data_IF_771704051632
#
_entry.id   IF_771704051632
#
_cell.length_a   1.000
_cell.length_b   1.000
_cell.length_c   1.000
_cell.angle_alpha   90.00
_cell.angle_beta   90.00
_cell.angle_gamma   90.00
#
_symmetry.space_group_name_H-M   'P 1'
#
loop_
_entity.id
_entity.type
_entity.pdbx_description
1 polymer ?
#
# COMPACT_ATOMS: atom_id res chain seq x y z
N UNK A 1 23.41 -42.08 -10.03
CA UNK A 1 23.85 -41.81 -8.12
C UNK A 1 22.63 -42.55 -7.54
N UNK A 2 22.44 -43.51 -6.84
CA UNK A 2 21.33 -43.88 -5.65
C UNK A 2 21.87 -42.65 -4.69
N UNK A 3 20.65 -41.79 -4.19
CA UNK A 3 21.01 -41.63 -2.68
C UNK A 3 20.85 -42.23 -1.64
N UNK A 4 22.25 -41.88 -0.80
CA UNK A 4 22.01 -42.88 0.54
C UNK A 4 20.82 -42.64 1.55
N UNK A 5 20.30 -43.13 2.07
CA UNK A 5 19.85 -43.20 3.58
C UNK A 5 19.72 -41.75 4.18
N UNK A 6 21.32 -41.62 4.50
CA UNK A 6 21.78 -40.44 5.29
C UNK A 6 21.57 -39.30 4.35
N UNK A 7 21.66 -39.18 3.51
CA UNK A 7 21.75 -37.76 2.46
C UNK A 7 20.48 -37.63 2.18
N UNK A 8 19.06 -38.29 2.08
CA UNK A 8 17.79 -37.98 1.74
C UNK A 8 17.56 -37.39 3.36
N UNK A 9 18.08 -38.11 4.45
CA UNK A 9 17.58 -37.64 5.41
C UNK A 9 17.93 -36.23 6.11
N UNK A 10 19.30 -35.97 5.58
CA UNK A 10 19.63 -34.20 5.77
C UNK A 10 19.35 -33.26 4.69
N UNK A 11 19.01 -33.70 3.03
CA UNK A 11 18.15 -32.98 2.60
C UNK A 11 17.15 -32.57 2.99
N UNK A 12 16.01 -33.40 3.93
CA UNK A 12 14.91 -33.36 4.34
C UNK A 12 15.22 -32.36 5.62
N UNK A 13 15.91 -32.66 6.73
CA UNK A 13 16.42 -31.22 7.56
C UNK A 13 16.37 -30.23 6.95
N UNK A 14 17.54 -29.87 6.29
CA UNK A 14 17.38 -28.87 5.50
C UNK A 14 16.67 -27.76 4.80
N UNK A 15 15.35 -28.80 4.69
CA UNK A 15 14.37 -28.20 3.80
C UNK A 15 13.34 -27.39 4.73
N UNK A 16 13.35 -28.33 6.37
CA UNK A 16 12.89 -28.22 7.42
C UNK A 16 13.38 -26.74 7.83
N UNK A 17 14.36 -26.44 8.04
CA UNK A 17 14.95 -25.20 8.53
C UNK A 17 15.10 -24.05 7.28
N UNK A 18 14.71 -24.37 5.63
CA UNK A 18 14.52 -23.63 4.89
C UNK A 18 12.73 -23.30 5.15
N UNK A 19 12.09 -23.81 5.47
CA UNK A 19 10.98 -23.74 5.61
C UNK A 19 10.67 -22.99 6.83
N UNK A 20 11.56 -22.98 7.94
CA UNK A 20 11.60 -22.17 9.13
C UNK A 20 11.79 -20.54 8.53
N UNK A 21 12.81 -20.37 7.82
CA UNK A 21 13.30 -19.29 6.92
C UNK A 21 12.43 -18.47 6.39
N UNK A 22 11.55 -19.54 5.82
CA UNK A 22 10.46 -18.70 5.03
C UNK A 22 9.52 -18.05 5.91
N UNK A 23 9.13 -18.88 6.81
CA UNK A 23 8.40 -18.21 8.04
C UNK A 23 8.51 -16.96 8.50
N UNK A 24 10.03 -16.94 8.91
CA UNK A 24 10.41 -15.73 9.47
C UNK A 24 10.85 -14.40 7.94
N UNK A 25 10.81 -14.72 6.65
CA UNK A 25 10.85 -14.16 6.33
C UNK A 25 9.36 -13.22 5.88
N UNK A 26 8.46 -14.24 5.98
CA UNK A 26 7.15 -13.99 5.98
C UNK A 26 6.95 -12.83 7.09
N UNK A 27 7.19 -12.78 7.85
CA UNK A 27 7.17 -12.13 9.42
C UNK A 27 6.99 -10.54 8.93
N UNK A 28 8.14 -9.87 8.07
CA UNK A 28 8.00 -8.52 7.51
C UNK A 28 7.10 -7.79 6.73
N UNK A 29 6.98 -8.96 5.96
CA UNK A 29 5.57 -9.42 5.25
C UNK A 29 4.46 -9.25 5.24
N UNK A 30 4.58 -9.79 6.51
CA UNK A 30 2.92 -9.72 6.86
C UNK A 30 2.52 -8.28 7.71
N UNK A 31 3.78 -7.73 8.15
CA UNK A 31 3.63 -6.20 9.03
C UNK A 31 3.07 -5.33 7.89
N UNK A 32 3.96 -5.26 6.65
CA UNK A 32 4.13 -4.33 5.73
C UNK A 32 2.66 -4.47 4.85
N UNK A 33 2.01 -5.58 4.81
CA UNK A 33 0.80 -5.56 4.15
C UNK A 33 -0.54 -4.89 5.54
N UNK A 34 -0.38 -5.31 6.87
CA UNK A 34 -0.93 -4.73 7.49
C UNK A 34 -1.07 -3.45 7.83
N UNK A 35 0.29 -2.73 7.39
CA UNK A 35 0.63 -1.13 7.72
C UNK A 35 -0.18 -0.48 6.07
N UNK A 36 0.28 -0.76 4.67
CA UNK A 36 0.31 -0.31 3.43
C UNK A 36 -1.08 -0.44 2.95
N UNK A 37 -1.39 -2.12 3.11
CA UNK A 37 -2.75 -2.72 2.29
C UNK A 37 -3.59 -2.36 2.34
N UNK A 38 -4.11 -0.81 2.59
CA UNK A 38 -5.61 -0.90 2.99
C UNK A 38 -6.86 -1.37 1.73
N UNK A 39 -5.73 -1.60 0.75
CA UNK A 39 -6.84 -2.25 -0.82
C UNK A 39 -6.99 -3.57 -1.00
N UNK A 40 -7.76 -4.49 -1.21
CA UNK A 40 -7.72 -5.76 -1.34
C UNK A 40 -6.35 -6.06 -2.76
N UNK A 41 -6.47 -5.32 -3.68
CA UNK A 41 -5.87 -5.76 -5.16
C UNK A 41 -3.91 -5.85 -4.11
N UNK A 42 -3.85 -4.50 -3.43
CA UNK A 42 -2.54 -4.53 -2.92
C UNK A 42 -1.78 -6.10 -1.53
N UNK A 43 -3.03 -5.94 -1.19
CA UNK A 43 -2.69 -6.99 -0.71
C UNK A 43 -2.24 -8.28 -1.61
N UNK A 44 -2.67 -8.80 -2.46
CA UNK A 44 -2.99 -9.68 -3.74
C UNK A 44 -1.09 -9.66 -4.31
N UNK A 45 -1.16 -8.51 -4.75
CA UNK A 45 0.28 -8.13 -5.08
C UNK A 45 1.27 -8.51 -4.40
N UNK A 46 1.30 -8.43 -2.81
CA UNK A 46 2.13 -8.90 -1.93
C UNK A 46 2.68 -10.08 -1.63
N UNK A 47 1.30 -11.13 -1.64
CA UNK A 47 1.08 -12.00 -1.63
C UNK A 47 1.99 -12.77 -2.98
N UNK A 48 1.73 -12.18 -4.33
CA UNK A 48 2.35 -13.13 -5.34
C UNK A 48 3.68 -12.50 -5.50
N UNK A 49 4.20 -11.58 -5.08
CA UNK A 49 5.87 -11.57 -4.69
C UNK A 49 6.16 -12.22 -3.74
N UNK A 50 5.95 -12.73 -2.47
CA UNK A 50 5.96 -13.55 -2.02
C UNK A 50 6.25 -14.83 -2.41
N UNK A 51 5.37 -15.41 -2.50
CA UNK A 51 5.33 -16.80 -3.62
C UNK A 51 6.25 -16.87 -4.63
N UNK A 52 6.63 -16.05 -5.54
CA UNK A 52 7.73 -15.93 -6.06
C UNK A 52 8.82 -15.79 -5.60
N UNK A 53 9.25 -15.17 -4.73
CA UNK A 53 10.45 -15.07 -4.47
C UNK A 53 10.85 -16.62 -3.45
N UNK A 54 9.49 -17.14 -2.77
CA UNK A 54 9.90 -18.53 -2.07
C UNK A 54 9.96 -19.49 -3.46
N UNK A 55 9.29 -19.62 -4.27
CA UNK A 55 9.27 -20.21 -5.49
C UNK A 55 11.01 -20.78 -6.26
N UNK A 56 11.13 -19.02 -6.10
CA UNK A 56 12.38 -19.05 -6.45
C UNK A 56 13.96 -19.52 -5.44
N UNK A 57 13.81 -19.42 -4.50
CA UNK A 57 14.70 -20.57 -3.81
C UNK A 57 14.47 -21.60 -3.12
N UNK A 58 13.45 -22.15 -3.10
CA UNK A 58 13.28 -23.60 -3.39
C UNK A 58 13.71 -24.31 -4.47
N UNK A 59 13.16 -23.73 -5.70
CA UNK A 59 13.99 -23.93 -6.73
C UNK A 59 15.76 -23.80 -7.12
N UNK A 60 16.06 -23.16 -6.34
CA UNK A 60 17.80 -22.83 -6.10
C UNK A 60 18.10 -24.14 -5.00
N UNK A 61 17.34 -24.30 -4.34
CA UNK A 61 17.98 -25.60 -3.48
C UNK A 61 17.65 -26.49 -3.89
N UNK A 62 16.92 -26.74 -5.15
CA UNK A 62 15.99 -28.28 -5.49
C UNK A 62 17.44 -28.39 -6.53
N UNK A 63 18.37 -27.25 -7.12
CA UNK A 63 19.11 -27.30 -8.26
C UNK A 63 20.47 -27.74 -7.66
N UNK A 64 20.64 -26.83 -6.25
CA UNK A 64 21.89 -27.22 -5.36
C UNK A 64 22.34 -28.42 -5.01
N UNK A 65 20.67 -29.24 -4.26
CA UNK A 65 20.61 -30.40 -3.84
C UNK A 65 20.60 -31.73 -4.26
N UNK A 66 19.91 -31.55 -5.62
CA UNK A 66 19.51 -33.05 -6.00
C UNK A 66 19.91 -32.39 -7.82
N UNK A 67 20.86 -31.98 -7.99
CA UNK A 67 21.01 -31.54 -9.33
C UNK A 67 19.41 -31.67 -10.36
N UNK A 68 18.77 -30.61 -10.08
CA UNK A 68 17.60 -30.32 -10.46
C UNK A 68 16.20 -31.15 -10.62
N UNK A 69 16.27 -32.31 -9.69
CA UNK A 69 14.84 -33.25 -9.40
C UNK A 69 14.16 -32.79 -8.58
N UNK A 70 13.12 -32.34 -8.61
CA UNK A 70 11.76 -31.25 -7.39
C UNK A 70 11.57 -32.39 -6.90
N UNK A 71 12.03 -33.00 -5.65
CA UNK A 71 11.29 -34.12 -5.02
C UNK A 71 10.47 -33.67 -3.92
N UNK A 72 8.90 -34.52 -4.11
CA UNK A 72 8.08 -34.46 -2.88
C UNK A 72 8.27 -34.05 -1.63
N UNK A 73 9.26 -34.59 -0.81
CA UNK A 73 9.72 -34.75 0.52
C UNK A 73 9.90 -33.55 0.51
N UNK A 74 11.11 -32.76 -0.55
CA UNK A 74 11.69 -31.14 0.13
C UNK A 74 10.56 -30.15 0.02
N UNK A 75 9.38 -30.62 -0.46
CA UNK A 75 8.08 -29.44 -0.17
C UNK A 75 7.26 -30.07 0.92
N UNK A 76 7.26 -31.05 1.34
CA UNK A 76 7.15 -31.28 2.63
C UNK A 76 7.43 -31.03 4.03
N UNK A 77 8.92 -31.04 3.71
CA UNK A 77 9.85 -30.46 4.65
C UNK A 77 9.61 -28.97 5.31
N UNK A 78 9.46 -28.47 3.99
CA UNK A 78 9.57 -26.59 3.65
C UNK A 78 7.80 -26.72 4.32
N UNK A 79 6.53 -26.95 3.97
CA UNK A 79 5.71 -26.57 4.46
C UNK A 79 5.29 -26.88 6.00
N UNK A 80 5.95 -27.86 6.38
CA UNK A 80 5.92 -28.37 7.71
C UNK A 80 6.79 -27.46 8.32
N UNK A 81 8.02 -27.12 8.29
CA UNK A 81 8.98 -26.14 8.96
C UNK A 81 8.21 -24.42 8.86
N UNK A 82 7.54 -24.52 7.55
CA UNK A 82 6.57 -23.06 7.83
C UNK A 82 5.75 -22.94 8.62
N UNK A 83 4.65 -23.89 8.44
CA UNK A 83 3.74 -24.59 9.84
C UNK A 83 4.40 -24.38 10.97
N UNK A 84 5.14 -24.99 11.58
CA UNK A 84 5.77 -24.81 12.74
C UNK A 84 5.88 -23.61 13.14
N UNK A 85 6.28 -22.71 12.40
CA UNK A 85 6.92 -21.09 12.42
C UNK A 85 5.71 -20.48 12.60
N UNK A 86 4.99 -20.43 11.35
CA UNK A 86 3.69 -20.05 12.36
C UNK A 86 2.52 -20.29 13.05
N UNK A 87 2.60 -21.18 13.39
CA UNK A 87 1.93 -21.74 14.73
C UNK A 87 3.05 -20.93 15.91
N UNK A 88 4.11 -21.32 16.34
CA UNK A 88 4.65 -20.87 17.17
C UNK A 88 4.78 -19.17 17.18
N UNK A 89 5.85 -18.52 16.24
CA UNK A 89 6.29 -17.07 16.27
C UNK A 89 4.99 -16.96 15.33
N UNK A 90 4.33 -17.12 15.08
CA UNK A 90 3.19 -16.12 14.40
C UNK A 90 2.24 -15.48 15.05
N UNK A 91 1.81 -15.95 15.89
CA UNK A 91 0.99 -15.67 17.23
C UNK A 91 1.88 -14.94 18.37
N UNK A 92 2.68 -15.02 18.68
CA UNK A 92 3.58 -13.95 19.48
C UNK A 92 3.44 -12.57 19.03
N UNK A 93 4.21 -13.21 17.59
CA UNK A 93 4.73 -11.86 17.07
C UNK A 93 3.26 -10.54 16.50
N UNK A 94 2.31 -11.19 16.14
CA UNK A 94 1.09 -10.88 16.05
C UNK A 94 0.23 -10.04 16.74
N UNK A 95 0.53 -10.39 18.15
CA UNK A 95 0.42 -9.25 19.52
C UNK A 95 1.40 -7.96 19.94
N UNK A 96 2.59 -7.97 18.98
CA UNK A 96 3.04 -7.19 19.30
C UNK A 96 3.07 -5.79 18.28
N UNK A 97 3.07 -6.10 16.48
CA UNK A 97 2.58 -5.40 15.54
C UNK A 97 0.70 -5.29 15.70
N UNK A 98 0.39 -5.82 16.44
CA UNK A 98 -1.29 -4.67 16.49
C UNK A 98 -1.13 -3.35 16.94
N UNK A 99 -0.31 -2.99 18.14
CA UNK A 99 -0.54 -1.91 18.98
C UNK A 99 -0.08 -1.56 17.81
N UNK A 100 1.17 -1.22 17.37
CA UNK A 100 2.21 -0.57 16.55
C UNK A 100 1.75 -0.34 15.40
N UNK A 101 0.68 -0.72 14.43
CA UNK A 101 -0.31 -0.35 13.59
C UNK A 101 -1.25 0.51 13.75
N UNK A 102 -2.18 -0.37 14.86
CA UNK A 102 -3.26 0.47 15.21
C UNK A 102 -2.47 2.03 15.36
N UNK A 103 -1.40 2.35 16.55
CA UNK A 103 -0.29 3.91 16.10
C UNK A 103 -0.30 4.26 14.65
N UNK A 104 0.26 3.75 14.63
CA UNK A 104 0.74 4.24 12.79
C UNK A 104 -0.80 4.72 12.21
N UNK A 105 -1.74 4.12 12.38
CA UNK A 105 -3.07 4.30 11.35
C UNK A 105 -3.40 5.71 12.31
N UNK A 106 -3.58 5.79 13.18
CA UNK A 106 -3.85 6.59 14.28
C UNK A 106 -3.41 7.98 14.06
N UNK A 107 -1.68 7.91 13.66
CA UNK A 107 -1.12 9.05 13.43
C UNK A 107 -1.40 9.22 11.98
N UNK A 108 -1.42 8.37 10.83
CA UNK A 108 -2.04 8.94 9.58
C UNK A 108 -3.35 9.36 10.00
N UNK A 109 -4.40 8.97 10.08
CA UNK A 109 -5.55 9.88 10.44
C UNK A 109 -5.84 11.08 11.24
N UNK A 110 -4.74 11.28 12.38
CA UNK A 110 -4.31 12.81 12.23
C UNK A 110 -3.73 13.49 11.90
N UNK A 111 -3.08 13.03 10.60
CA UNK A 111 -2.44 13.75 9.67
C UNK A 111 -3.51 14.13 8.27
N UNK A 112 -4.34 13.10 8.43
CA UNK A 112 -5.26 12.97 7.20
C UNK A 112 -6.46 14.33 7.94
N UNK A 113 -7.16 14.16 8.86
CA UNK A 113 -7.73 15.32 9.28
C UNK A 113 -7.33 16.67 9.53
N UNK A 114 -6.42 16.86 10.14
CA UNK A 114 -5.15 18.36 9.98
C UNK A 114 -5.33 18.71 8.46
N UNK A 115 -5.07 17.60 7.69
CA UNK A 115 -4.73 18.40 5.80
C UNK A 115 -6.76 18.90 5.71
N UNK A 116 -7.44 17.72 5.85
CA UNK A 116 -8.64 18.27 5.60
C UNK A 116 -9.24 19.33 6.12
N UNK A 117 -8.95 19.61 7.18
CA UNK A 117 -9.37 20.71 7.94
C UNK A 117 -8.61 22.10 7.27
N UNK A 118 -7.31 21.84 6.90
CA UNK A 118 -6.68 23.26 6.23
C UNK A 118 -7.60 23.35 4.52
N UNK A 119 -7.83 22.30 4.13
CA UNK A 119 -8.76 22.49 2.55
C UNK A 119 -9.94 23.14 2.58
N UNK A 120 -10.73 22.30 3.68
CA UNK A 120 -11.96 23.27 3.86
C UNK A 120 -11.56 24.95 4.47
N UNK A 121 -10.73 25.07 5.31
CA UNK A 121 -10.70 26.14 5.46
C UNK A 121 -10.00 27.22 4.29
N UNK A 122 -9.18 26.90 3.45
CA UNK A 122 -9.03 27.13 1.59
C UNK A 122 -9.75 27.47 1.30
N UNK A 123 -10.98 26.28 0.90
CA UNK A 123 -12.17 26.60 0.29
C UNK A 123 -12.62 27.17 0.71
N UNK A 124 -13.48 27.82 2.08
CA UNK A 124 -13.71 28.72 2.23
C UNK A 124 -13.42 30.21 2.02
N UNK A 125 -11.91 30.49 2.21
CA UNK A 125 -11.46 31.82 1.39
C UNK A 125 -11.71 31.69 0.05
N UNK A 126 -11.48 30.57 -0.95
CA UNK A 126 -11.81 30.93 -2.35
C UNK A 126 -13.21 31.42 -2.65
N UNK A 127 -14.01 30.33 -1.79
CA UNK A 127 -15.72 31.07 -2.26
C UNK A 127 -15.86 32.47 -1.73
N UNK A 128 -15.35 33.21 -1.01
CA UNK A 128 -15.55 34.69 0.12
C UNK A 128 -14.44 35.20 -1.18
N UNK A 129 -13.68 35.26 -1.70
CA UNK A 129 -12.31 35.77 -2.60
C UNK A 129 -13.78 35.85 -4.23
N UNK A 130 -14.06 34.61 -4.76
CA UNK A 130 -14.76 34.36 -5.76
C UNK A 130 -16.35 35.10 -6.17
N UNK A 131 -16.97 35.12 -4.15
CA UNK A 131 -18.19 35.86 -4.66
C UNK A 131 -17.73 37.71 -4.39
N UNK A 132 -16.73 38.24 -3.90
CA UNK A 132 -16.27 39.51 -4.17
C UNK A 132 -15.81 40.05 -5.44
N UNK A 133 -15.35 38.92 -6.39
CA UNK A 133 -14.78 39.28 -7.62
C UNK A 133 -16.16 39.15 -8.34
N UNK A 134 -16.85 38.18 -8.03
CA UNK A 134 -18.22 38.33 -9.21
C UNK A 134 -18.87 39.82 -8.77
N UNK A 135 -19.27 40.11 -7.54
CA UNK A 135 -19.60 41.20 -7.05
C UNK A 135 -19.22 42.71 -7.92
N UNK A 136 -17.67 42.43 -7.67
CA UNK A 136 -16.80 43.79 -8.15
C UNK A 136 -17.13 43.78 -9.79
N UNK A 137 -17.16 42.28 -10.65
CA UNK A 137 -17.81 42.20 -12.21
C UNK A 137 -18.83 43.41 -12.21
N UNK A 138 -19.90 42.56 -11.88
CA UNK A 138 -20.93 43.23 -11.88
C UNK A 138 -21.42 44.72 -12.20
N UNK A 139 -20.62 44.99 -10.80
CA UNK A 139 -21.08 46.30 -11.04
C UNK A 139 -19.81 47.08 -11.62
N UNK A 140 -18.85 47.09 -12.48
CA UNK A 140 -18.13 47.36 -13.24
C UNK A 140 -18.82 47.65 -14.27
N UNK A 141 -19.24 46.35 -15.22
CA UNK A 141 -20.74 45.44 -16.15
C UNK A 141 -21.79 47.09 -16.02
N UNK A 142 -22.25 46.90 -14.73
CA UNK A 142 -23.69 47.98 -15.10
C UNK A 142 -22.94 49.59 -14.98
N UNK A 143 -21.78 49.96 -14.44
CA UNK A 143 -21.67 51.54 -14.90
C UNK A 143 -20.83 51.28 -16.40
N UNK A 144 -20.37 49.95 -16.73
CA UNK A 144 -20.11 50.40 -18.61
C UNK A 144 -21.50 50.19 -19.72
N UNK A 145 -22.53 49.66 -18.80
CA UNK A 145 -23.81 49.78 -19.58
C UNK A 145 -24.06 50.99 -19.32
N UNK A 146 -24.32 52.09 -18.54
CA UNK A 146 -24.94 52.85 -18.43
C UNK A 146 -24.16 54.14 -18.82
N UNK A 147 -22.58 53.98 -19.11
CA UNK A 147 -22.37 54.82 -19.50
C UNK A 147 -22.12 54.89 -21.06
N UNK A 148 -22.39 53.84 -21.80
CA UNK A 148 -22.86 53.41 -23.27
C UNK A 148 -24.47 53.78 -23.12
N UNK A 149 -24.98 53.83 -22.40
CA UNK A 149 -26.41 54.28 -22.84
C UNK A 149 -26.13 55.74 -23.00
N UNK A 150 -25.54 56.47 -21.57
CA UNK A 150 -25.45 58.18 -21.80
C UNK A 150 -25.19 58.63 -23.30
N UNK A 151 -23.52 57.50 -23.65
CA UNK A 151 -23.28 58.29 -24.91
C UNK A 151 -24.28 57.74 -26.42
N UNK A 152 -25.31 56.95 -26.22
CA UNK A 152 -26.15 57.08 -27.22
C UNK A 152 -27.05 57.94 -27.12
N UNK A 153 -27.76 58.27 -26.02
CA UNK A 153 -28.63 59.51 -25.81
C UNK A 153 -27.94 60.56 -26.70
N UNK A 154 -26.54 61.12 -26.28
CA UNK A 154 -25.68 62.30 -26.82
C UNK A 154 -25.90 62.61 -28.14
N UNK A 155 -24.97 61.38 -28.94
CA UNK A 155 -24.90 60.81 -30.18
C UNK A 155 -26.47 61.30 -31.06
N UNK A 156 -27.69 60.86 -30.00
CA UNK A 156 -29.22 61.01 -30.76
C UNK A 156 -29.60 62.33 -30.96
N UNK A 157 -28.96 63.02 -29.51
CA UNK A 157 -29.21 64.49 -29.58
C UNK A 157 -28.79 65.35 -30.72
N UNK A 158 -27.71 65.02 -31.06
CA UNK A 158 -26.70 65.84 -31.70
C UNK A 158 -26.89 65.42 -33.61
N UNK A 159 -28.06 64.99 -33.72
CA UNK A 159 -28.78 64.32 -35.04
C UNK A 159 -30.70 64.92 -35.43
#
# INVERSE_FOLDING_TARGET
>A
MELTFAQQSAAFLYSLILGVGFGFIYAPFKMFRLAFCSKKSSTVAVDIFYMLCVSIVIYYFSLVYIMGYVRIYIFAGCLLGFLAYRLTLGRAFSRVYVPVIKFLKKVTNKIMQKLKNFTKKLLKITHDILYNIINRCSIIKKKLTDKAKKQRVIVNDEK
#
